data_IF_321146264932
#
_entry.id   IF_321146264932
#
_cell.length_a   1.000
_cell.length_b   1.000
_cell.length_c   1.000
_cell.angle_alpha   90.00
_cell.angle_beta   90.00
_cell.angle_gamma   90.00
#
_symmetry.space_group_name_H-M   'P 1'
#
loop_
_entity.id
_entity.type
_entity.pdbx_description
1 polymer ?
#
# COMPACT_ATOMS: atom_id res chain seq x y z
N UNK A 1 33.09 -4.99 -6.97
CA UNK A 1 32.14 -4.65 -5.46
C UNK A 1 33.49 -5.61 -4.51
N UNK A 2 33.94 -4.91 -3.55
CA UNK A 2 34.61 -5.60 -2.40
C UNK A 2 33.98 -6.19 -1.04
N UNK A 3 34.83 -6.53 -0.23
CA UNK A 3 33.90 -6.76 1.37
C UNK A 3 33.54 -5.56 1.91
N UNK A 4 34.41 -4.28 1.58
CA UNK A 4 34.11 -3.24 2.18
C UNK A 4 32.89 -2.20 2.09
N UNK A 5 32.46 -2.32 0.82
CA UNK A 5 31.63 -2.05 -0.27
C UNK A 5 30.35 -3.07 0.59
N UNK A 6 30.75 -4.11 0.74
CA UNK A 6 29.48 -4.77 1.10
C UNK A 6 28.67 -4.40 2.11
N UNK A 7 30.26 -4.96 3.04
CA UNK A 7 29.69 -4.41 4.50
C UNK A 7 29.07 -3.17 4.50
N UNK A 8 29.78 -1.97 4.14
CA UNK A 8 29.17 -0.47 3.94
C UNK A 8 27.33 -0.33 3.82
N UNK A 9 27.08 -1.16 2.49
CA UNK A 9 25.42 -0.89 2.09
C UNK A 9 24.57 -2.20 2.82
N UNK A 10 25.17 -2.91 3.39
CA UNK A 10 24.67 -3.83 4.71
C UNK A 10 24.49 -3.28 5.55
N UNK A 11 25.19 -2.36 6.10
CA UNK A 11 25.22 -1.03 7.90
C UNK A 11 24.31 -0.44 8.01
N UNK A 12 23.81 0.23 6.27
CA UNK A 12 23.07 1.36 5.89
C UNK A 12 21.62 1.22 5.86
N UNK A 13 21.70 -0.42 4.91
CA UNK A 13 20.34 -0.67 5.14
C UNK A 13 19.65 -1.56 6.64
N UNK A 14 20.68 -2.24 7.37
CA UNK A 14 19.97 -2.40 8.76
C UNK A 14 19.96 -1.10 9.46
N UNK A 15 20.75 0.03 9.09
CA UNK A 15 20.33 1.21 10.21
C UNK A 15 18.62 2.21 9.80
N UNK A 16 18.53 1.80 8.59
CA UNK A 16 17.22 2.27 8.24
C UNK A 16 16.17 1.75 8.74
N UNK A 17 16.29 0.33 8.64
CA UNK A 17 15.10 -0.59 9.26
C UNK A 17 14.72 -0.60 10.44
N UNK A 18 14.99 -0.15 11.06
CA UNK A 18 14.20 0.28 12.29
C UNK A 18 13.31 1.68 11.94
N UNK A 19 14.18 2.19 11.24
CA UNK A 19 12.58 4.15 10.95
C UNK A 19 11.58 3.07 10.07
N UNK A 20 11.65 2.53 9.43
CA UNK A 20 10.80 1.84 8.38
C UNK A 20 9.44 0.87 9.38
N UNK A 21 10.43 0.16 10.76
CA UNK A 21 9.78 -0.47 11.75
C UNK A 21 8.55 0.18 12.49
N UNK A 22 9.33 1.12 12.74
CA UNK A 22 8.51 2.40 13.70
C UNK A 22 7.47 3.15 13.22
N UNK A 23 8.33 3.60 11.73
CA UNK A 23 7.05 4.12 10.78
C UNK A 23 5.68 3.46 10.09
N UNK A 24 6.51 2.13 10.23
CA UNK A 24 5.03 0.99 9.95
C UNK A 24 4.06 0.87 11.43
N UNK A 25 4.63 0.42 12.04
CA UNK A 25 3.75 0.48 13.80
C UNK A 25 2.85 1.52 13.45
N UNK A 26 3.86 2.96 13.50
CA UNK A 26 3.03 4.44 13.66
C UNK A 26 1.21 3.94 12.91
N UNK A 27 1.62 4.05 11.69
CA UNK A 27 0.81 3.83 10.64
C UNK A 27 -0.30 3.10 10.79
N UNK A 28 0.12 2.08 11.20
CA UNK A 28 -1.05 0.67 11.55
C UNK A 28 -1.89 1.49 12.82
N UNK A 29 -1.64 2.09 13.65
CA UNK A 29 -2.05 2.40 15.00
C UNK A 29 -2.80 3.47 14.78
N UNK A 30 -2.01 4.21 13.94
CA UNK A 30 -3.43 5.71 13.30
C UNK A 30 -3.92 5.59 12.82
N UNK A 31 -4.09 4.33 11.48
CA UNK A 31 -5.36 3.82 10.92
C UNK A 31 -5.86 3.50 11.81
N UNK A 32 -6.05 2.15 12.60
CA UNK A 32 -6.65 1.41 13.10
C UNK A 32 -7.86 2.99 14.48
N UNK A 33 -6.76 3.49 15.22
CA UNK A 33 -7.65 5.16 15.83
C UNK A 33 -8.74 5.55 14.77
N UNK A 34 -7.97 5.85 13.61
CA UNK A 34 -8.99 6.28 12.77
C UNK A 34 -10.01 5.71 12.72
N UNK A 35 -10.25 4.41 11.94
CA UNK A 35 -11.46 3.56 11.53
C UNK A 35 -12.19 3.07 12.64
N UNK A 36 -11.56 2.63 14.08
CA UNK A 36 -12.34 2.45 15.22
C UNK A 36 -13.13 3.28 16.11
N UNK A 37 -12.10 4.17 16.37
CA UNK A 37 -12.21 5.64 16.82
C UNK A 37 -13.56 6.33 16.77
N UNK A 38 -13.11 7.07 14.99
CA UNK A 38 -13.44 8.01 14.60
C UNK A 38 -14.61 7.61 13.32
N UNK A 39 -14.41 6.25 13.10
CA UNK A 39 -15.19 5.71 11.51
C UNK A 39 -16.01 4.92 11.62
N UNK A 40 -16.03 4.55 13.73
CA UNK A 40 -17.29 3.79 14.06
C UNK A 40 -17.33 2.38 13.68
N UNK A 41 -16.16 1.66 13.28
CA UNK A 41 -16.00 0.40 12.84
C UNK A 41 -15.91 0.10 11.47
N UNK A 42 -15.83 -0.93 11.27
CA UNK A 42 -15.90 -1.75 9.96
C UNK A 42 -17.13 -2.78 10.19
N UNK A 43 -17.49 -2.69 8.83
CA UNK A 43 -18.75 -3.61 8.57
C UNK A 43 -18.87 -3.79 6.93
N UNK A 44 -19.07 -4.83 6.33
CA UNK A 44 -19.08 -5.33 4.70
C UNK A 44 -20.66 -5.33 4.67
N UNK A 45 -21.63 -5.43 5.69
CA UNK A 45 -22.97 -6.03 5.63
C UNK A 45 -23.58 -5.13 6.52
N UNK A 46 -22.95 -3.55 6.33
CA UNK A 46 -23.53 -2.51 7.16
C UNK A 46 -24.75 -1.68 6.65
N UNK A 47 -25.57 -1.53 7.31
CA UNK A 47 -26.54 -0.13 6.64
C UNK A 47 -26.13 1.56 6.12
N UNK A 48 -25.00 1.82 7.04
CA UNK A 48 -24.31 2.77 7.34
C UNK A 48 -23.52 2.35 5.92
N UNK A 49 -23.27 2.98 4.93
CA UNK A 49 -22.57 2.85 3.67
C UNK A 49 -20.82 3.23 4.18
N UNK A 50 -20.58 3.98 5.55
CA UNK A 50 -19.50 5.07 5.59
C UNK A 50 -18.66 3.54 5.85
N UNK A 51 -19.06 2.19 6.81
CA UNK A 51 -18.64 1.27 7.63
C UNK A 51 -18.16 0.76 6.57
N UNK A 52 -18.72 -0.15 5.24
CA UNK A 52 -18.40 -0.38 4.20
C UNK A 52 -17.20 0.08 3.64
N UNK A 53 -17.04 1.61 3.45
CA UNK A 53 -16.12 2.16 2.56
C UNK A 53 -14.97 1.71 3.83
N UNK A 54 -14.71 1.74 4.98
CA UNK A 54 -13.74 1.36 6.22
C UNK A 54 -13.17 0.13 5.65
N UNK A 55 -13.84 -0.59 5.61
CA UNK A 55 -13.42 -2.13 5.00
C UNK A 55 -12.43 -2.26 3.78
N UNK A 56 -12.89 -1.18 3.23
CA UNK A 56 -12.12 -1.05 1.76
C UNK A 56 -10.64 -0.05 2.25
N UNK A 57 -11.07 0.84 2.87
CA UNK A 57 -9.86 1.67 3.34
C UNK A 57 -8.44 0.38 4.33
N UNK A 58 -9.08 -0.34 5.01
CA UNK A 58 -8.72 -0.73 5.65
C UNK A 58 -7.75 -2.04 4.98
N UNK A 59 -8.60 -2.79 4.17
CA UNK A 59 -7.68 -3.93 3.48
C UNK A 59 -6.84 -3.49 2.47
N UNK A 60 -7.19 -1.97 1.58
CA UNK A 60 -5.95 -1.24 0.83
C UNK A 60 -4.75 -1.63 1.69
N UNK A 61 -5.00 -0.59 2.91
CA UNK A 61 -3.90 -0.45 3.53
C UNK A 61 -3.22 -2.06 4.09
N UNK A 62 -3.89 -3.21 4.62
CA UNK A 62 -3.30 -4.15 5.00
C UNK A 62 -2.95 -4.80 4.15
N UNK A 63 -3.75 -5.02 2.88
CA UNK A 63 -2.79 -5.78 1.34
C UNK A 63 -1.88 -5.05 1.07
N UNK A 64 -1.85 -4.03 0.31
CA UNK A 64 -0.81 -3.53 -0.30
C UNK A 64 0.32 -2.62 0.31
N UNK A 65 0.20 -2.23 1.82
CA UNK A 65 1.55 -1.91 1.92
C UNK A 65 2.28 -2.72 3.00
N UNK A 66 1.65 -4.08 3.51
CA UNK A 66 2.04 -4.93 4.77
C UNK A 66 1.90 -5.72 4.21
N UNK A 67 0.87 -6.81 3.33
CA UNK A 67 0.95 -8.26 2.97
C UNK A 67 0.55 -8.48 1.42
N UNK A 68 1.71 -7.85 1.25
CA UNK A 68 1.92 -7.98 -0.59
C UNK A 68 1.65 -9.34 -1.02
N UNK A 69 2.10 -10.36 -0.26
CA UNK A 69 1.41 -11.68 -0.67
C UNK A 69 -0.01 -12.23 -0.77
N UNK A 70 -0.89 -11.51 0.41
CA UNK A 70 -2.19 -11.53 -0.28
C UNK A 70 -2.76 -10.53 -0.37
N UNK A 71 -2.49 -9.27 -1.21
CA UNK A 71 -2.73 -8.20 -1.98
C UNK A 71 -3.96 -8.80 -2.62
N UNK A 72 -3.40 -9.76 -3.63
CA UNK A 72 -5.00 -9.81 -4.38
C UNK A 72 -6.07 -10.16 -3.93
N UNK A 73 -5.91 -10.98 -2.52
CA UNK A 73 -7.53 -11.53 -2.41
C UNK A 73 -8.17 -10.11 -1.33
N UNK A 74 -7.03 -9.55 -0.39
CA UNK A 74 -7.33 -8.51 -0.11
C UNK A 74 -8.03 -7.37 -0.95
N UNK A 75 -7.40 -6.94 -2.01
CA UNK A 75 -7.69 -6.48 -3.01
C UNK A 75 -9.38 -6.46 -3.81
N UNK A 76 -9.19 -7.47 -3.98
CA UNK A 76 -10.75 -7.91 -4.56
C UNK A 76 -11.92 -7.87 -3.63
N UNK A 77 -11.64 -7.91 -2.50
CA UNK A 77 -13.02 -7.68 -1.23
C UNK A 77 -12.46 -5.97 -1.19
N UNK A 78 -11.87 -5.25 -0.95
CA UNK A 78 -11.28 -4.14 -0.99
C UNK A 78 -12.48 -3.24 -1.89
N UNK A 79 -11.86 -3.64 -3.29
CA UNK A 79 -12.35 -2.91 -4.24
C UNK A 79 -14.18 -3.25 -4.00
N UNK A 80 -14.29 -4.51 -3.98
CA UNK A 80 -15.64 -4.71 -4.14
C UNK A 80 -16.67 -3.73 -2.78
N UNK A 81 -15.53 -3.56 -1.75
CA UNK A 81 -16.49 -2.62 -0.70
C UNK A 81 -16.27 -1.45 -1.00
N UNK A 82 -15.60 -0.91 -1.77
CA UNK A 82 -15.75 1.09 -2.59
C UNK A 82 -16.79 0.95 -3.39
N UNK A 83 -16.67 -0.41 -4.50
CA UNK A 83 -18.28 -0.33 -5.27
C UNK A 83 -19.19 -0.69 -4.82
N UNK A 84 -19.23 -1.69 -3.70
CA UNK A 84 -20.48 -1.27 -2.65
C UNK A 84 -20.90 -0.44 -1.88
N UNK A 85 -19.94 0.34 -1.23
CA UNK A 85 -20.57 1.89 -0.72
C UNK A 85 -20.52 2.87 -2.04
N UNK A 86 -20.18 3.22 -3.31
CA UNK A 86 -20.82 3.75 -4.08
C UNK A 86 -22.57 3.58 -4.44
N UNK A 87 -22.34 2.20 -4.74
CA UNK A 87 -24.08 1.86 -4.83
C UNK A 87 -24.99 2.49 -3.87
N UNK A 88 -24.53 2.23 -2.56
CA UNK A 88 -25.27 2.27 -1.64
C UNK A 88 -25.50 3.86 -1.24
N UNK A 89 -24.04 4.39 -1.57
CA UNK A 89 -24.61 6.17 -1.37
C UNK A 89 -24.60 6.66 -2.44
N UNK A 90 -25.17 6.04 -3.75
CA UNK A 90 -25.16 6.90 -4.95
C UNK A 90 -24.53 7.99 -5.26
N UNK A 91 -23.33 7.34 -5.51
CA UNK A 91 -21.84 8.22 -5.81
C UNK A 91 -21.66 7.38 -7.24
N UNK A 92 -21.33 8.92 -7.87
CA UNK A 92 -20.40 7.85 -9.33
C UNK A 92 -19.28 6.85 -9.42
N UNK A 93 -19.23 6.05 -9.78
CA UNK A 93 -17.73 5.39 -9.65
C UNK A 93 -16.73 5.70 -10.61
N UNK A 94 -15.72 5.64 -10.44
CA UNK A 94 -14.05 5.84 -11.26
C UNK A 94 -14.35 6.98 -11.77
N UNK A 95 -14.32 7.69 -11.00
CA UNK A 95 -14.16 9.48 -11.53
C UNK A 95 -12.89 10.13 -10.69
N UNK A 96 -12.95 9.57 -9.92
CA UNK A 96 -11.53 10.32 -8.89
C UNK A 96 -9.83 9.72 -9.53
N UNK A 97 -8.90 10.82 -9.57
CA UNK A 97 -7.74 10.06 -9.63
C UNK A 97 -6.93 9.00 -8.78
N UNK A 98 -7.74 9.12 -7.45
CA UNK A 98 -7.00 7.87 -6.59
C UNK A 98 -7.94 6.53 -7.10
N UNK A 99 -9.07 6.77 -7.67
CA UNK A 99 -9.54 5.33 -8.37
C UNK A 99 -8.54 5.23 -9.37
N UNK A 100 -8.64 5.95 -10.37
CA UNK A 100 -7.76 5.74 -11.86
C UNK A 100 -5.98 4.88 -10.61
N UNK A 101 -5.57 5.32 -10.66
CA UNK A 101 -4.45 5.16 -9.68
C UNK A 101 -4.66 3.52 -8.87
N UNK A 102 -5.69 3.67 -7.87
CA UNK A 102 -5.80 2.69 -7.49
C UNK A 102 -5.92 1.46 -8.11
N UNK A 103 -6.99 1.18 -9.58
CA UNK A 103 -7.27 0.12 -10.41
C UNK A 103 -5.81 -0.25 -11.21
N UNK A 104 -5.46 0.71 -11.95
CA UNK A 104 -4.31 0.81 -12.35
C UNK A 104 -3.29 0.13 -11.82
N UNK A 105 -3.23 0.28 -10.17
CA UNK A 105 -2.07 -0.29 -8.84
C UNK A 105 -2.75 -2.18 -9.19
N UNK A 106 -3.46 -2.12 -8.88
CA UNK A 106 -4.14 -3.14 -8.55
C UNK A 106 -4.21 -4.33 -9.75
N UNK A 107 -4.31 -3.64 -11.17
CA UNK A 107 -4.13 -4.62 -12.31
C UNK A 107 -2.59 -4.81 -12.44
N UNK A 108 -1.77 -3.86 -12.32
CA UNK A 108 -0.28 -4.12 -12.27
C UNK A 108 0.23 -4.88 -11.94
N UNK A 109 -0.42 -4.85 -10.62
CA UNK A 109 -0.12 -5.57 -9.08
C UNK A 109 -0.56 -7.16 -9.60
N UNK A 110 -1.46 -7.61 -10.12
CA UNK A 110 -2.20 -9.03 -10.99
C UNK A 110 -1.24 -9.68 -11.55
N UNK A 111 -0.91 -8.35 -12.22
CA UNK A 111 0.27 -9.10 -13.74
C UNK A 111 2.01 -9.29 -13.32
N UNK A 112 2.01 -8.39 -12.56
CA UNK A 112 3.65 -8.43 -11.90
C UNK A 112 3.58 -9.99 -10.57
N UNK A 113 2.45 -10.44 -9.99
CA UNK A 113 2.30 -11.23 -9.25
C UNK A 113 2.22 -12.54 -10.16
N UNK A 114 1.38 -12.99 -11.03
CA UNK A 114 1.39 -13.68 -12.19
C UNK A 114 2.68 -13.89 -12.76
N UNK A 115 3.19 -13.21 -13.65
CA UNK A 115 4.96 -13.39 -14.06
C UNK A 115 5.73 -13.31 -12.92
N UNK A 116 5.84 -13.15 -11.88
CA UNK A 116 6.60 -13.42 -11.06
C UNK A 116 6.18 -14.90 -10.28
N UNK A 117 5.44 -15.07 -10.62
CA UNK A 117 4.76 -16.74 -10.26
C UNK A 117 5.57 -17.38 -11.31
N UNK A 118 5.09 -17.51 -12.43
CA UNK A 118 5.62 -17.97 -13.72
C UNK A 118 6.97 -18.13 -14.17
N UNK A 119 7.37 -17.25 -13.53
CA UNK A 119 8.98 -17.55 -13.60
C UNK A 119 10.20 -17.71 -12.28
N UNK A 120 9.93 -17.14 -11.63
CA UNK A 120 10.56 -17.40 -10.18
C UNK A 120 10.03 -18.61 -9.33
N UNK A 121 8.55 -19.17 -9.57
CA UNK A 121 7.80 -20.43 -8.43
C UNK A 121 8.57 -21.63 -9.10
N UNK A 122 7.70 -21.32 -10.85
CA UNK A 122 7.74 -22.65 -11.59
C UNK A 122 9.54 -23.28 -12.23
N UNK A 123 9.25 -23.94 -12.55
CA UNK A 123 10.77 -24.51 -13.12
C UNK A 123 10.99 -23.64 -14.91
N UNK A 124 12.23 -22.77 -14.24
CA UNK A 124 12.46 -22.35 -15.70
C UNK A 124 14.34 -21.98 -15.69
N UNK A 125 14.66 -21.97 -16.81
CA UNK A 125 16.20 -21.89 -17.10
C UNK A 125 16.55 -20.74 -16.05
N UNK A 126 17.91 -20.74 -15.76
CA UNK A 126 18.73 -19.95 -14.79
C UNK A 126 18.72 -18.09 -15.32
N UNK A 127 19.12 -18.73 -16.97
CA UNK A 127 19.12 -17.51 -17.63
C UNK A 127 17.63 -16.45 -18.07
N UNK A 128 16.30 -17.31 -18.06
CA UNK A 128 15.23 -16.92 -18.34
C UNK A 128 15.41 -15.60 -16.57
N UNK A 129 15.28 -16.61 -15.69
CA UNK A 129 14.91 -16.08 -14.25
C UNK A 129 16.44 -14.83 -14.23
N UNK A 130 17.65 -15.07 -14.78
CA UNK A 130 18.39 -13.67 -14.42
C UNK A 130 17.81 -12.21 -15.63
N UNK A 131 17.73 -12.74 -16.36
CA UNK A 131 17.30 -11.56 -17.30
C UNK A 131 15.70 -10.61 -16.94
N UNK A 132 14.71 -11.42 -16.40
CA UNK A 132 13.47 -11.24 -15.71
C UNK A 132 13.70 -10.69 -14.35
N UNK A 133 15.17 -10.98 -13.43
CA UNK A 133 14.72 -10.56 -12.28
C UNK A 133 15.04 -8.74 -11.85
N UNK A 134 15.69 -8.25 -12.80
CA UNK A 134 15.65 -6.72 -12.86
C UNK A 134 14.55 -6.19 -12.96
N UNK A 135 14.09 -6.51 -13.84
CA UNK A 135 12.51 -5.95 -14.21
C UNK A 135 11.46 -6.24 -13.52
N UNK A 136 11.47 -7.47 -12.60
CA UNK A 136 10.54 -7.30 -11.81
C UNK A 136 11.26 -7.07 -10.26
N UNK A 137 12.15 -6.88 -10.08
CA UNK A 137 12.31 -5.90 -8.92
C UNK A 137 12.06 -4.03 -9.27
N UNK A 138 12.42 -4.35 -10.86
CA UNK A 138 12.20 -2.39 -10.58
C UNK A 138 10.59 -2.53 -11.04
N UNK A 139 9.61 -3.05 -11.46
CA UNK A 139 8.08 -3.16 -11.46
C UNK A 139 7.65 -2.93 -10.26
N UNK A 140 8.41 -3.94 -8.99
CA UNK A 140 7.63 -4.27 -7.82
C UNK A 140 7.94 -2.59 -7.15
N UNK A 141 9.03 -1.92 -7.18
CA UNK A 141 9.35 -0.92 -6.73
C UNK A 141 8.28 0.23 -7.11
N UNK A 142 8.13 0.43 -8.14
CA UNK A 142 7.26 0.84 -9.02
C UNK A 142 5.69 0.51 -8.67
N UNK A 143 5.48 -0.40 -8.33
CA UNK A 143 4.32 -0.48 -7.78
C UNK A 143 4.33 -0.20 -6.31
N UNK A 144 5.19 0.03 -4.86
CA UNK A 144 5.16 0.18 -4.20
C UNK A 144 4.94 1.47 -4.15
N UNK A 145 5.48 2.44 -4.72
CA UNK A 145 4.73 4.16 -5.22
C UNK A 145 3.43 4.07 -5.56
N UNK A 146 3.12 3.66 -6.65
CA UNK A 146 1.57 3.13 -6.75
C UNK A 146 1.36 3.26 -5.40
N UNK A 147 0.84 2.26 -5.02
CA UNK A 147 0.03 2.11 -3.66
C UNK A 147 0.29 3.09 -2.82
N UNK A 148 1.28 3.60 -2.52
CA UNK A 148 1.38 5.34 -1.63
C UNK A 148 0.46 5.85 -2.42
N UNK A 149 1.41 6.38 -3.47
CA UNK A 149 0.44 7.37 -4.21
C UNK A 149 -1.36 7.50 -4.40
N UNK A 150 -2.14 5.86 -4.00
CA UNK A 150 -3.34 5.60 -4.51
C UNK A 150 -3.82 6.00 -2.97
N UNK A 151 -3.21 5.44 -1.08
CA UNK A 151 -3.38 5.67 -0.26
C UNK A 151 -3.35 7.05 0.31
N UNK A 152 -2.53 7.72 -0.15
CA UNK A 152 -2.14 9.41 -0.03
C UNK A 152 -3.21 10.22 -1.32
N UNK A 153 -3.81 9.69 -2.02
CA UNK A 153 -5.01 10.12 -2.99
C UNK A 153 -5.97 10.02 -1.96
N UNK A 154 -6.53 8.65 -1.75
CA UNK A 154 -7.41 8.01 -0.95
C UNK A 154 -7.66 8.94 0.29
N UNK A 155 -6.94 8.86 1.54
CA UNK A 155 -6.75 9.47 2.71
C UNK A 155 -7.26 11.25 2.39
N UNK A 156 -6.33 11.80 1.08
CA UNK A 156 -6.74 13.16 0.83
C UNK A 156 -8.57 13.34 0.66
N UNK A 157 -8.52 12.46 -0.52
CA UNK A 157 -10.05 12.45 -1.03
C UNK A 157 -11.16 12.65 0.29
N UNK A 158 -10.74 11.72 1.48
CA UNK A 158 -11.85 11.50 2.54
C UNK A 158 -11.36 12.48 3.09
N UNK A 159 -10.43 13.49 3.69
CA UNK A 159 -10.46 14.72 4.48
C UNK A 159 -11.16 15.69 3.63
N UNK A 160 -11.07 15.98 2.61
CA UNK A 160 -11.81 16.77 1.73
C UNK A 160 -13.38 16.45 2.22
N UNK A 161 -13.18 15.46 1.94
CA UNK A 161 -15.30 15.05 1.80
C UNK A 161 -15.72 15.10 3.03
N UNK A 162 -15.43 15.01 4.37
CA UNK A 162 -15.25 14.93 5.74
C UNK A 162 -15.21 15.89 5.89
N UNK A 163 -14.66 17.08 5.44
CA UNK A 163 -14.21 18.90 5.88
C UNK A 163 -13.76 18.83 7.25
N UNK A 164 -12.44 17.90 7.11
CA UNK A 164 -11.61 17.79 8.49
C UNK A 164 -10.77 18.71 8.60
N UNK A 165 -10.81 19.80 7.74
CA UNK A 165 -9.84 21.14 8.51
C UNK A 165 -10.18 21.76 9.78
N UNK A 166 -8.64 21.74 10.42
CA UNK A 166 -8.54 21.82 11.91
C UNK A 166 -9.09 21.05 12.72
N UNK A 167 -9.46 19.69 12.39
CA UNK A 167 -10.24 18.75 13.46
C UNK A 167 -9.20 17.97 13.88
N UNK A 168 -9.60 17.25 15.18
CA UNK A 168 -8.31 16.36 15.11
C UNK A 168 -8.23 14.87 15.02
N UNK A 169 -9.57 14.56 13.91
CA UNK A 169 -9.45 13.90 12.95
C UNK A 169 -8.08 13.94 11.93
N UNK A 170 -8.76 15.12 11.37
CA UNK A 170 -7.79 15.32 10.36
C UNK A 170 -6.51 15.62 10.60
N UNK A 171 -5.56 16.20 11.72
CA UNK A 171 -4.55 15.93 12.28
C UNK A 171 -4.38 14.33 11.73
N UNK A 172 -4.93 13.55 12.78
CA UNK A 172 -4.45 12.51 12.68
C UNK A 172 -4.30 11.55 11.36
N UNK A 173 -5.58 11.73 10.38
CA UNK A 173 -5.57 11.52 8.45
C UNK A 173 -3.92 12.10 8.23
N UNK A 174 -3.65 13.16 8.41
CA UNK A 174 -2.38 13.97 7.63
C UNK A 174 -1.33 13.12 8.60
N UNK A 175 -1.16 12.47 9.31
CA UNK A 175 -0.39 11.96 10.37
C UNK A 175 -0.09 10.60 9.94
N UNK A 176 -1.50 10.08 9.70
CA UNK A 176 -0.93 8.64 9.06
C UNK A 176 -0.88 8.73 7.55
N UNK A 177 -1.29 9.46 6.86
CA UNK A 177 -0.29 9.62 5.36
C UNK A 177 1.26 10.04 5.55
N UNK A 178 1.66 10.89 6.41
CA UNK A 178 3.16 10.95 6.45
C UNK A 178 3.78 9.83 7.00
N UNK A 179 3.19 9.12 7.48
CA UNK A 179 3.41 7.57 8.34
C UNK A 179 3.66 6.90 7.45
N UNK A 180 2.70 6.39 6.43
CA UNK A 180 2.72 5.04 5.33
C UNK A 180 3.54 5.79 4.11
N UNK A 181 3.80 7.44 3.81
CA UNK A 181 5.16 7.85 3.01
C UNK A 181 6.15 7.68 3.37
N UNK A 182 6.96 7.79 4.87
CA UNK A 182 7.93 7.52 5.72
C UNK A 182 8.15 6.29 5.77
N UNK A 183 7.55 5.27 5.68
CA UNK A 183 7.31 3.86 5.77
C UNK A 183 7.72 3.57 4.37
N UNK A 184 6.90 3.89 3.27
CA UNK A 184 7.38 3.68 2.46
C UNK A 184 8.84 3.74 1.19
N UNK A 185 8.87 5.17 1.52
CA UNK A 185 10.63 5.32 1.59
C UNK A 185 11.40 4.61 1.67
N UNK A 186 11.61 4.25 3.40
CA UNK A 186 12.20 3.52 4.15
C UNK A 186 12.30 1.96 3.51
N UNK A 187 10.84 1.64 3.40
CA UNK A 187 11.18 0.25 2.71
C UNK A 187 12.02 0.21 1.57
N UNK A 188 11.88 0.77 0.42
CA UNK A 188 12.67 1.20 -0.92
C UNK A 188 14.01 1.79 -0.80
N UNK A 189 14.26 2.43 0.17
CA UNK A 189 15.58 2.60 0.49
C UNK A 189 16.39 1.29 0.98
N UNK A 190 15.81 0.52 2.23
CA UNK A 190 16.08 -1.08 2.28
C UNK A 190 16.56 -1.67 0.76
N UNK A 191 15.36 -1.59 0.00
CA UNK A 191 15.44 -2.60 -0.65
C UNK A 191 16.54 -2.28 -1.93
N UNK A 192 16.67 -0.88 -2.32
CA UNK A 192 17.92 0.02 -2.89
C UNK A 192 19.31 -0.88 -2.87
N UNK A 193 19.31 -0.29 -1.63
CA UNK A 193 20.14 -0.33 -0.92
C UNK A 193 21.30 -2.04 -0.77
N UNK A 194 20.46 -3.08 -0.35
CA UNK A 194 20.31 -4.55 -0.34
C UNK A 194 20.47 -5.21 -1.69
N UNK A 195 20.43 -4.41 -3.03
CA UNK A 195 20.56 -4.82 -3.85
C UNK A 195 22.37 -4.59 -4.39
N UNK A 196 23.02 -4.03 -3.41
CA UNK A 196 24.33 -3.64 -3.52
C UNK A 196 25.13 -4.58 -2.50
N UNK A 197 24.86 -5.79 -1.84
CA UNK A 197 25.54 -6.56 -1.33
C UNK A 197 25.07 -8.01 -1.24
#
# INVERSE_FOLDING_TARGET
MDAIEREWYRRRASSITPVAHFFGILSIILLLVWLLHYRGGLGLDSDNPYRILNVHIFLMFFGFIFFAGQAITLGIIGVYAAFKYHYKANVTNMYSLHSWIGLGTFIVYGIQWFFGFVTFWLPRPGATRARLAPWHVCFGRALLYFAICTAETGLMQLFTILKLASSSEGRLINFTGLAILIFGISVDLVIALSHYY
#
